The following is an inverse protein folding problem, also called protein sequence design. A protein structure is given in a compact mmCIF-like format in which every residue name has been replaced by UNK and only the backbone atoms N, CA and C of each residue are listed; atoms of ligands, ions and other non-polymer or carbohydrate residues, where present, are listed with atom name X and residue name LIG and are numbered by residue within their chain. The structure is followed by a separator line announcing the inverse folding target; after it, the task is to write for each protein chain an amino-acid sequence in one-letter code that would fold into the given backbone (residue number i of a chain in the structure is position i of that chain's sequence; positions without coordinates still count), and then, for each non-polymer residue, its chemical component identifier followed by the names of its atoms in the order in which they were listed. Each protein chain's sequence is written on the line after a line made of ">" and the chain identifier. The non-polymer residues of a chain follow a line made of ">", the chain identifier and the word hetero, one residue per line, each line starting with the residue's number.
data_IF_744977728833
#
_entry.id   IF_744977728833
#
_cell.length_a   1.000
_cell.length_b   1.000
_cell.length_c   1.000
_cell.angle_alpha   90.00
_cell.angle_beta   90.00
_cell.angle_gamma   90.00
#
_symmetry.space_group_name_H-M   'P 1'
#
loop_
_entity.id
_entity.type
_entity.pdbx_description
1 polymer ?
#
# COMPACT_ATOMS: atom_id res chain seq x y z
N UNK A 1 24.59 -25.91 -13.40
CA UNK A 1 23.70 -24.50 -13.12
C UNK A 1 22.19 -25.41 -13.30
N UNK A 2 21.17 -24.90 -12.11
CA UNK A 2 19.79 -24.66 -11.93
C UNK A 2 19.10 -23.99 -13.14
N UNK A 3 18.88 -24.04 -14.06
CA UNK A 3 18.04 -23.75 -15.07
C UNK A 3 16.83 -23.61 -14.99
N UNK A 4 16.33 -22.24 -14.57
CA UNK A 4 14.54 -22.49 -14.10
C UNK A 4 13.96 -21.37 -15.22
N UNK A 5 12.71 -21.94 -16.29
CA UNK A 5 11.96 -21.37 -16.83
C UNK A 5 10.88 -20.54 -16.18
N UNK A 6 10.50 -19.19 -16.76
CA UNK A 6 9.60 -18.55 -16.25
C UNK A 6 10.00 -16.97 -16.73
N UNK A 7 8.86 -15.95 -16.15
CA UNK A 7 8.38 -14.99 -16.34
C UNK A 7 9.51 -13.85 -15.90
N UNK A 8 10.38 -13.01 -16.65
CA UNK A 8 10.76 -11.87 -16.20
C UNK A 8 10.37 -10.37 -15.86
N UNK A 9 10.04 -10.10 -15.05
CA UNK A 9 9.52 -8.60 -14.89
C UNK A 9 10.29 -7.27 -14.66
N UNK A 10 10.55 -6.81 -15.58
CA UNK A 10 10.94 -5.63 -15.30
C UNK A 10 9.99 -4.19 -15.12
N UNK A 11 10.21 -3.22 -14.14
CA UNK A 11 9.54 -2.48 -13.79
C UNK A 11 10.07 -1.24 -12.61
N UNK A 12 9.41 -0.04 -12.27
CA UNK A 12 9.80 0.89 -11.64
C UNK A 12 9.27 0.46 -10.43
N UNK A 13 9.59 0.63 -8.98
CA UNK A 13 9.95 0.61 -7.96
C UNK A 13 8.71 0.51 -7.04
N UNK A 14 7.92 1.03 -7.84
CA UNK A 14 6.42 1.00 -7.36
C UNK A 14 5.55 -0.20 -7.84
N UNK A 15 5.68 -0.14 -9.42
CA UNK A 15 5.21 -1.25 -9.55
C UNK A 15 5.47 -3.03 -9.32
N UNK A 16 6.89 -2.86 -8.67
CA UNK A 16 6.90 -3.93 -8.32
C UNK A 16 6.83 -4.19 -6.77
N UNK A 17 6.75 -3.02 -6.31
CA UNK A 17 6.45 -3.15 -4.60
C UNK A 17 4.96 -3.30 -4.90
N UNK A 18 4.10 -3.14 -5.42
CA UNK A 18 2.92 -3.24 -5.70
C UNK A 18 2.43 -5.13 -5.82
N UNK A 19 3.23 -5.40 -6.80
CA UNK A 19 3.26 -6.78 -7.55
C UNK A 19 3.65 -7.96 -6.29
N UNK A 20 4.59 -7.42 -5.34
CA UNK A 20 4.87 -8.30 -4.43
C UNK A 20 3.85 -8.22 -3.10
N UNK A 21 3.11 -7.21 -3.05
CA UNK A 21 2.25 -7.15 -1.99
C UNK A 21 1.04 -8.27 -2.44
N UNK A 22 0.99 -8.08 -3.63
CA UNK A 22 -0.44 -8.74 -4.09
C UNK A 22 -0.03 -10.29 -4.13
N UNK A 23 1.23 -10.96 -4.31
CA UNK A 23 1.42 -12.18 -4.49
C UNK A 23 1.98 -12.94 -3.38
N UNK A 24 2.28 -11.90 -2.23
CA UNK A 24 2.13 -12.42 -0.88
C UNK A 24 0.62 -13.09 -0.39
N UNK A 25 0.18 -13.94 0.24
CA UNK A 25 -0.46 -14.92 0.65
C UNK A 25 -1.20 -14.21 1.48
N UNK A 26 -2.28 -13.38 2.05
CA UNK A 26 -3.35 -12.70 3.07
C UNK A 26 -4.60 -13.22 3.24
N UNK A 27 -4.86 -13.21 4.53
CA UNK A 27 -6.01 -14.36 4.77
C UNK A 27 -7.57 -13.63 3.90
N UNK A 28 -8.11 -14.42 3.24
CA UNK A 28 -8.71 -14.01 2.40
C UNK A 28 -9.19 -13.76 1.02
N UNK A 29 -7.84 -13.19 0.33
CA UNK A 29 -7.35 -12.91 -0.91
C UNK A 29 -6.45 -14.17 -1.75
N UNK A 30 -7.11 -14.32 -2.86
CA UNK A 30 -6.47 -14.88 -3.83
C UNK A 30 -5.50 -14.76 -4.43
N UNK A 31 -4.24 -14.98 -3.61
CA UNK A 31 -2.50 -15.30 -3.56
C UNK A 31 -2.39 -15.11 -5.41
N UNK A 32 -1.70 -14.57 -5.39
CA UNK A 32 -0.76 -14.70 -6.36
C UNK A 32 0.20 -15.71 -6.97
N UNK A 33 0.70 -15.96 -8.27
CA UNK A 33 1.55 -17.03 -8.46
C UNK A 33 2.39 -17.08 -7.87
N UNK A 34 3.42 -17.78 -7.63
CA UNK A 34 4.69 -17.60 -6.58
C UNK A 34 5.92 -16.93 -7.45
N UNK A 35 6.73 -15.70 -6.90
CA UNK A 35 7.04 -14.86 -6.98
C UNK A 35 8.34 -14.43 -6.22
N UNK A 36 9.19 -14.27 -7.30
CA UNK A 36 10.64 -14.15 -5.92
C UNK A 36 10.77 -12.69 -7.05
N UNK A 37 11.38 -12.14 -5.60
CA UNK A 37 12.06 -10.58 -5.86
C UNK A 37 13.50 -10.79 -6.08
N UNK A 38 14.35 -10.14 -6.82
CA UNK A 38 15.36 -10.20 -7.41
C UNK A 38 15.79 -8.85 -6.94
N UNK A 39 15.27 -7.98 -7.03
CA UNK A 39 15.49 -6.29 -6.39
C UNK A 39 14.64 -5.78 -6.29
N UNK A 40 14.79 -4.30 -6.47
CA UNK A 40 13.39 -3.08 -6.44
C UNK A 40 12.85 -2.93 -7.81
N UNK A 41 13.52 -3.50 -8.58
CA UNK A 41 12.93 -2.82 -10.09
C UNK A 41 12.53 -4.45 -11.09
N UNK A 42 13.14 -5.33 -10.25
CA UNK A 42 12.98 -7.28 -11.27
C UNK A 42 12.40 -8.10 -10.13
N UNK A 43 11.30 -8.77 -10.96
CA UNK A 43 10.29 -9.89 -10.19
C UNK A 43 10.29 -11.08 -11.34
N UNK A 44 11.18 -12.19 -10.73
CA UNK A 44 10.73 -13.55 -11.24
C UNK A 44 9.56 -13.97 -10.82
N UNK A 45 8.65 -14.47 -11.96
CA UNK A 45 7.56 -15.70 -11.69
C UNK A 45 7.51 -17.18 -12.26
N UNK A 46 6.88 -17.96 -11.81
CA UNK A 46 6.70 -19.23 -12.55
C UNK A 46 5.44 -18.96 -13.93
N UNK A 47 6.58 -19.67 -14.42
CA UNK A 47 5.92 -19.37 -15.91
C UNK A 47 4.54 -20.22 -16.45
N UNK A 48 3.82 -20.00 -17.02
CA UNK A 48 2.53 -20.41 -17.58
C UNK A 48 1.69 -19.05 -17.72
N UNK A 49 0.65 -19.60 -18.69
CA UNK A 49 -0.30 -18.31 -18.71
C UNK A 49 -1.54 -18.07 -18.06
N UNK A 50 -1.70 -18.95 -16.80
CA UNK A 50 -2.02 -18.30 -15.81
C UNK A 50 -0.95 -17.16 -15.06
N UNK A 51 -0.04 -17.08 -14.99
CA UNK A 51 0.50 -16.31 -14.11
C UNK A 51 0.80 -14.84 -15.17
N UNK A 52 0.27 -14.88 -16.32
CA UNK A 52 0.68 -14.16 -17.86
C UNK A 52 -0.62 -13.43 -17.48
N UNK A 53 -1.87 -14.14 -17.67
CA UNK A 53 -2.82 -13.61 -17.45
C UNK A 53 -3.15 -12.48 -16.09
N UNK A 54 -2.67 -13.31 -15.25
CA UNK A 54 -2.53 -12.62 -14.14
C UNK A 54 -1.53 -11.34 -13.56
N UNK A 55 -0.04 -11.34 -14.19
CA UNK A 55 0.38 -10.10 -14.48
C UNK A 55 -0.32 -8.58 -15.71
N UNK A 56 -0.53 -9.37 -16.90
CA UNK A 56 -1.52 -8.67 -17.17
C UNK A 56 -2.46 -8.07 -16.49
N UNK A 57 -3.54 -8.45 -16.17
CA UNK A 57 -4.90 -7.94 -15.08
C UNK A 57 -3.93 -6.94 -14.11
N UNK A 58 -2.71 -7.60 -13.12
CA UNK A 58 -2.73 -6.33 -12.40
C UNK A 58 -2.16 -5.23 -12.71
N UNK A 59 -1.23 -5.39 -13.75
CA UNK A 59 -0.71 -4.53 -14.62
C UNK A 59 -1.71 -3.79 -14.88
N UNK A 60 -2.56 -3.86 -15.86
CA UNK A 60 -3.47 -3.24 -15.70
C UNK A 60 -4.45 -2.61 -15.09
N UNK A 61 -4.84 -3.00 -13.84
CA UNK A 61 -5.39 -2.55 -12.46
C UNK A 61 -4.71 -1.77 -11.97
N UNK A 62 -3.27 -1.87 -11.81
CA UNK A 62 -2.51 -0.75 -11.15
C UNK A 62 -2.18 0.52 -12.17
N UNK A 63 -1.98 0.41 -13.44
CA UNK A 63 -2.07 1.82 -14.22
C UNK A 63 -3.66 2.05 -14.36
N UNK A 64 -4.56 1.74 -14.47
CA UNK A 64 -6.02 2.11 -14.39
C UNK A 64 -6.52 2.98 -13.27
N UNK A 65 -6.36 2.87 -12.01
CA UNK A 65 -6.24 2.94 -10.59
C UNK A 65 -5.55 4.45 -10.46
N UNK A 66 -4.07 4.23 -11.03
CA UNK A 66 -3.10 5.33 -10.66
C UNK A 66 -3.50 6.39 -11.77
N UNK A 67 -4.27 6.45 -12.90
CA UNK A 67 -4.72 7.21 -14.33
C UNK A 67 -5.62 8.51 -13.98
N UNK A 68 -5.66 7.89 -12.87
CA UNK A 68 -7.44 9.23 -12.35
C UNK A 68 -7.24 9.81 -10.86
N UNK A 69 -6.67 10.98 -11.21
CA UNK A 69 -7.01 12.41 -10.73
C UNK A 69 -6.53 13.43 -11.44
N UNK A 70 -6.69 14.04 -12.70
CA UNK A 70 -6.14 15.55 -12.56
C UNK A 70 -6.20 16.52 -11.08
N UNK A 71 -4.83 16.86 -10.62
CA UNK A 71 -4.68 17.66 -10.19
C UNK A 71 -5.74 18.71 -9.89
N UNK A 72 -6.81 18.14 -9.29
CA UNK A 72 -7.66 19.51 -8.62
C UNK A 72 -6.95 21.11 -8.24
N UNK A 73 -6.89 21.71 -9.32
CA UNK A 73 -6.48 23.13 -9.41
C UNK A 73 -6.83 23.46 -7.75
N UNK A 74 -5.97 23.49 -6.82
CA UNK A 74 -6.68 24.47 -5.77
C UNK A 74 -6.01 25.82 -6.92
N UNK A 75 -7.04 26.34 -6.86
CA UNK A 75 -7.37 28.14 -6.77
C UNK A 75 -7.20 28.43 -5.03
N UNK A 76 -5.67 27.99 -4.76
CA UNK A 76 -5.54 28.74 -3.38
C UNK A 76 -4.96 30.24 -4.01
N UNK A 77 -5.59 30.67 -3.98
CA UNK A 77 -6.02 32.54 -4.00
C UNK A 77 -4.96 32.99 -2.53
N UNK A 78 -3.37 32.80 -3.35
CA UNK A 78 -2.56 33.22 -2.68
C UNK A 78 -2.98 34.71 -2.54
N UNK A 79 -3.28 35.19 -1.54
CA UNK A 79 -3.52 36.64 -0.55
C UNK A 79 -4.57 37.68 -1.38
N UNK A 80 -5.10 38.00 -0.21
CA UNK A 80 -5.90 39.46 0.24
C UNK A 80 -5.99 39.00 1.57
N UNK A 81 -5.14 39.34 2.37
CA UNK A 81 -4.91 39.95 4.14
C UNK A 81 -5.41 41.73 3.69
N UNK A 82 -6.46 42.16 3.63
CA UNK A 82 -6.61 43.68 4.32
C UNK A 82 -7.59 43.36 5.33
N UNK A 83 -7.02 43.46 6.48
CA UNK A 83 -7.75 44.17 7.53
C UNK A 83 -9.33 44.26 8.04
N UNK A 84 -9.49 43.98 9.01
CA UNK A 84 -10.19 44.33 9.41
C UNK A 84 -11.48 43.09 10.48
N UNK A 85 -11.46 43.31 12.09
CA UNK A 85 -12.76 43.21 12.43
C UNK A 85 -12.17 42.34 13.87
N UNK A 86 -12.59 42.67 14.80
CA UNK A 86 -11.77 41.50 16.00
C UNK A 86 -12.73 40.50 16.41
N UNK A 87 -11.81 39.88 17.36
CA UNK A 87 -12.71 38.43 17.36
C UNK A 87 -12.31 37.87 18.59
N UNK A 88 -11.47 37.84 19.78
CA UNK A 88 -11.40 37.24 21.09
C UNK A 88 -10.96 35.90 21.21
N UNK A 89 -9.65 35.88 21.59
CA UNK A 89 -8.80 34.52 21.71
C UNK A 89 -9.27 33.63 22.85
N UNK A 90 -8.94 32.65 22.80
CA UNK A 90 -8.89 31.19 23.96
C UNK A 90 -7.57 30.72 23.13
N UNK A 91 -6.46 30.49 23.98
CA UNK A 91 -6.38 28.83 24.05
C UNK A 91 -5.11 28.45 23.32
N UNK A 92 -3.72 28.84 23.59
CA UNK A 92 -2.67 27.60 23.35
C UNK A 92 -2.86 26.70 23.21
N UNK A 93 -2.49 25.16 22.37
CA UNK A 93 -2.11 24.11 22.83
C UNK A 93 -1.68 23.66 21.91
N UNK A 94 -0.45 23.22 21.90
CA UNK A 94 0.91 22.72 21.38
C UNK A 94 0.49 21.02 20.66
N UNK A 95 0.69 20.50 19.50
CA UNK A 95 0.48 19.35 18.92
C UNK A 95 1.33 18.02 20.11
N UNK A 96 0.07 17.16 20.22
CA UNK A 96 0.64 15.82 21.37
C UNK A 96 0.93 14.80 19.74
N UNK A 97 2.40 14.76 19.80
CA UNK A 97 2.76 13.77 19.57
C UNK A 97 2.23 12.02 19.97
N UNK A 98 1.93 10.78 18.63
CA UNK A 98 2.55 9.99 19.59
C UNK A 98 1.83 8.74 20.11
N UNK A 99 0.34 8.55 19.74
CA UNK A 99 -0.33 7.66 20.58
C UNK A 99 0.44 5.95 19.86
N UNK A 100 0.92 5.27 20.97
CA UNK A 100 1.72 3.88 20.58
C UNK A 100 0.16 3.00 20.80
N UNK A 101 0.35 2.11 20.27
CA UNK A 101 -1.27 1.54 20.70
C UNK A 101 -0.73 0.42 21.45
N UNK A 102 -1.49 0.13 22.41
CA UNK A 102 -1.69 -1.29 23.19
C UNK A 102 -1.74 -2.62 22.69
N UNK A 103 -1.03 -3.46 23.49
CA UNK A 103 -0.71 -4.52 23.10
C UNK A 103 -2.23 -5.76 23.47
N UNK A 104 -2.55 -6.41 22.75
CA UNK A 104 -4.04 -7.90 23.46
C UNK A 104 -3.09 -8.41 24.47
N UNK A 105 -3.88 -8.13 25.77
CA UNK A 105 -3.97 -9.21 26.67
C UNK A 105 -4.54 -10.41 26.60
N UNK A 106 -3.64 -11.45 26.99
CA UNK A 106 -3.85 -12.70 26.98
C UNK A 106 -4.90 -13.17 28.23
N UNK A 107 -6.05 -13.39 27.78
CA UNK A 107 -6.56 -13.75 28.96
C UNK A 107 -6.61 -15.72 28.90
N UNK A 108 -5.69 -16.19 29.49
CA UNK A 108 -6.14 -17.46 30.21
C UNK A 108 -7.37 -17.84 31.11
N UNK A 109 -8.22 -18.54 30.41
CA UNK A 109 -9.59 -18.84 31.05
C UNK A 109 -8.66 -20.72 31.45
N UNK A 110 -8.53 -20.22 33.28
CA UNK A 110 -8.18 -21.71 33.84
C UNK A 110 -9.45 -22.64 34.12
N UNK A 111 -9.48 -23.85 34.08
CA UNK A 111 -10.59 -24.85 34.73
C UNK A 111 -10.98 -24.65 35.51
N UNK A 112 -12.26 -24.55 35.79
CA UNK A 112 -12.99 -25.34 37.09
C UNK A 112 -13.67 -26.30 36.72
N UNK A 113 -13.38 -27.53 37.57
CA UNK A 113 -14.20 -29.00 37.39
C UNK A 113 -15.35 -28.51 38.50
N UNK A 114 -16.31 -28.86 38.08
CA UNK A 114 -17.50 -28.81 39.36
C UNK A 114 -18.78 -30.11 38.84
#
# INVERSE_FOLDING_TARGET
>A
MRETEGIFVEGDRAAIAYLRHLGTPAEGRDGGPPQRALDDTHLFCEGGEATERWLEDRIHDFVSCNMLEPPEDPTATFGQASEGGGGRGRGRAAPRRGQKRPAPVKTESAMSIG
#
